data_IF_136021390844
#
_entry.id   IF_136021390844
#
_cell.length_a   1.000
_cell.length_b   1.000
_cell.length_c   1.000
_cell.angle_alpha   90.00
_cell.angle_beta   90.00
_cell.angle_gamma   90.00
#
_symmetry.space_group_name_H-M   'P 1'
#
loop_
_entity.id
_entity.type
_entity.pdbx_description
1 polymer ?
#
# COMPACT_ATOMS: atom_id res chain seq x y z
N UNK A 1 -28.27 16.06 -13.03
CA UNK A 1 -27.63 16.16 -14.03
C UNK A 1 -26.05 16.72 -13.55
N UNK A 2 -25.79 16.10 -13.18
CA UNK A 2 -24.28 16.43 -12.59
C UNK A 2 -23.31 16.94 -13.94
N UNK A 3 -22.60 18.20 -13.75
CA UNK A 3 -22.17 18.64 -14.83
C UNK A 3 -20.91 18.08 -14.70
N UNK A 4 -20.65 17.44 -16.22
CA UNK A 4 -19.30 16.74 -16.47
C UNK A 4 -18.11 17.45 -16.13
N UNK A 5 -17.35 17.59 -14.81
CA UNK A 5 -16.68 18.26 -14.38
C UNK A 5 -15.34 17.44 -15.38
N UNK A 6 -14.69 18.85 -16.18
CA UNK A 6 -12.96 18.57 -17.07
C UNK A 6 -12.52 18.13 -15.56
N UNK A 7 -12.26 17.19 -15.58
CA UNK A 7 -11.25 16.15 -14.57
C UNK A 7 -9.77 16.31 -14.92
N UNK A 8 -8.97 17.21 -14.44
CA UNK A 8 -7.29 17.54 -15.03
C UNK A 8 -7.05 16.28 -14.75
N UNK A 9 -7.29 14.67 -14.24
CA UNK A 9 -6.53 13.71 -14.07
C UNK A 9 -7.32 13.01 -14.58
N UNK A 10 -7.08 11.86 -15.62
CA UNK A 10 -8.08 10.72 -16.23
C UNK A 10 -7.42 9.20 -15.38
N UNK A 11 -6.28 9.63 -15.37
CA UNK A 11 -5.54 8.05 -14.56
C UNK A 11 -5.37 8.29 -12.98
N UNK A 12 -5.76 7.29 -12.30
CA UNK A 12 -5.56 7.40 -10.83
C UNK A 12 -5.04 6.33 -10.08
N UNK A 13 -3.67 6.51 -10.04
CA UNK A 13 -2.79 5.73 -9.41
C UNK A 13 -3.11 4.95 -7.77
N UNK A 14 -3.44 4.32 -7.39
CA UNK A 14 -3.63 4.24 -6.04
C UNK A 14 -3.01 3.03 -5.48
N UNK A 15 -2.05 3.20 -4.27
CA UNK A 15 -1.65 2.32 -3.47
C UNK A 15 -2.35 1.64 -2.74
N UNK A 16 -1.74 0.27 -2.29
CA UNK A 16 -3.00 -1.08 -1.98
C UNK A 16 -3.22 -0.93 -0.06
N UNK A 17 -2.06 -0.95 0.76
CA UNK A 17 -1.53 -0.83 1.95
C UNK A 17 -1.91 0.65 2.80
N UNK A 18 -2.84 0.56 4.11
CA UNK A 18 -3.76 1.79 4.17
C UNK A 18 -4.11 2.82 3.02
N UNK A 19 -4.15 2.58 2.49
CA UNK A 19 -4.64 3.38 1.06
C UNK A 19 -6.22 3.29 0.37
N UNK A 20 -6.12 1.53 -0.12
CA UNK A 20 -7.57 0.93 -0.30
C UNK A 20 -7.64 -0.07 1.05
N UNK A 21 -6.79 -0.85 1.05
CA UNK A 21 -6.81 -2.04 2.15
C UNK A 21 -6.29 -1.52 3.41
N UNK A 22 -7.46 -1.57 4.50
CA UNK A 22 -6.70 -1.59 6.09
C UNK A 22 -5.98 -2.41 5.94
N UNK A 23 -4.28 -2.18 5.72
CA UNK A 23 -3.77 -2.98 6.30
C UNK A 23 -3.41 -3.25 7.90
N UNK A 24 -3.74 -2.39 8.75
CA UNK A 24 -3.32 -2.26 10.04
C UNK A 24 -4.20 -3.64 10.61
N UNK A 25 -5.71 -3.04 10.20
CA UNK A 25 -7.15 -4.17 10.72
C UNK A 25 -6.56 -5.81 10.37
N UNK A 26 -6.39 -5.76 8.85
CA UNK A 26 -6.16 -6.79 8.18
C UNK A 26 -5.00 -7.43 8.70
N UNK A 27 -3.94 -7.42 9.40
CA UNK A 27 -2.42 -7.47 9.90
C UNK A 27 -2.60 -8.26 11.29
N UNK A 28 -3.79 -6.58 12.34
CA UNK A 28 -4.10 -8.08 13.51
C UNK A 28 -4.98 -8.75 13.38
N UNK A 29 -6.38 -8.96 12.57
CA UNK A 29 -7.10 -10.32 12.45
C UNK A 29 -5.63 -10.99 12.13
N UNK A 30 -4.73 -11.23 11.25
CA UNK A 30 -3.97 -12.30 10.43
C UNK A 30 -3.29 -12.71 11.80
N UNK A 31 -2.79 -11.77 12.86
CA UNK A 31 -1.81 -12.29 14.14
C UNK A 31 -2.62 -12.95 15.08
N UNK A 32 -3.66 -12.44 15.12
CA UNK A 32 -4.92 -13.07 16.35
C UNK A 32 -5.21 -14.40 15.95
N UNK A 33 -5.78 -14.91 14.51
CA UNK A 33 -5.59 -16.20 14.10
C UNK A 33 -3.85 -17.31 14.47
N UNK A 34 -3.04 -16.59 13.67
CA UNK A 34 -1.57 -17.06 14.25
C UNK A 34 -1.35 -17.88 14.86
N UNK A 35 -1.80 -16.59 16.88
CA UNK A 35 -1.78 -16.91 17.79
C UNK A 35 -2.73 -18.26 18.31
N UNK A 36 -3.68 -18.09 17.96
CA UNK A 36 -4.33 -18.98 17.92
C UNK A 36 -4.03 -20.39 17.87
N UNK A 37 -3.51 -20.32 16.33
CA UNK A 37 -3.23 -21.76 15.85
C UNK A 37 -1.73 -22.33 16.65
N UNK A 38 -1.32 -21.51 16.95
CA UNK A 38 0.27 -21.61 17.68
C UNK A 38 -0.06 -21.35 19.42
N UNK A 39 -1.13 -21.10 19.51
CA UNK A 39 -1.36 -21.31 21.22
C UNK A 39 -0.60 -20.05 21.99
N UNK A 40 -0.23 -19.31 21.74
CA UNK A 40 0.61 -17.98 21.94
C UNK A 40 -0.35 -16.67 22.46
N UNK A 41 0.21 -16.27 23.12
CA UNK A 41 -0.29 -15.15 23.74
C UNK A 41 0.09 -13.87 22.91
N UNK A 42 -0.99 -13.03 21.92
CA UNK A 42 -0.25 -11.91 21.07
C UNK A 42 -1.19 -11.08 21.68
N UNK A 43 -0.60 -9.96 22.41
CA UNK A 43 -1.18 -8.70 22.53
C UNK A 43 -0.54 -7.48 22.19
N UNK A 44 -0.81 -6.15 22.15
CA UNK A 44 -0.72 -5.16 21.64
C UNK A 44 1.01 -5.03 21.91
N UNK A 45 1.85 -5.58 22.58
CA UNK A 45 3.15 -5.18 23.00
C UNK A 45 3.74 -6.31 21.65
N UNK A 46 3.06 -7.29 21.41
CA UNK A 46 3.17 -8.29 20.73
C UNK A 46 3.70 -7.36 18.91
N UNK A 47 2.21 -6.99 18.70
CA UNK A 47 1.97 -6.05 17.39
C UNK A 47 2.93 -4.92 17.34
N UNK A 48 3.37 -4.70 18.45
CA UNK A 48 4.45 -2.97 18.15
C UNK A 48 5.18 -3.83 17.99
N UNK A 49 5.95 -4.59 18.72
CA UNK A 49 7.50 -4.81 18.39
C UNK A 49 6.97 -5.27 16.83
N UNK A 50 6.25 -6.48 16.43
CA UNK A 50 6.46 -6.40 14.86
C UNK A 50 6.49 -5.46 14.07
N UNK A 51 5.57 -4.38 14.70
CA UNK A 51 5.80 -3.15 14.16
C UNK A 51 7.07 -2.42 13.14
N UNK A 52 8.07 -2.70 14.68
CA UNK A 52 8.90 -1.68 14.50
C UNK A 52 9.61 -2.45 13.38
N UNK A 53 10.23 -4.27 13.94
CA UNK A 53 11.22 -4.60 12.74
C UNK A 53 10.42 -4.66 11.52
N UNK A 54 8.97 -4.91 11.27
CA UNK A 54 8.32 -4.93 10.04
C UNK A 54 8.98 -4.02 9.38
N UNK A 55 8.42 -2.80 9.64
CA UNK A 55 9.06 -1.43 9.28
C UNK A 55 10.36 -1.05 8.68
N UNK A 56 11.40 -1.44 9.48
CA UNK A 56 12.82 -1.55 9.22
C UNK A 56 13.23 -2.44 8.07
N UNK A 57 12.60 -3.49 8.54
CA UNK A 57 12.81 -4.37 6.83
C UNK A 57 12.14 -3.87 5.32
N UNK A 58 11.14 -3.48 5.58
CA UNK A 58 10.78 -2.48 4.16
C UNK A 58 11.67 -1.29 4.31
N UNK A 59 12.24 -0.61 4.87
CA UNK A 59 12.57 0.41 4.79
C UNK A 59 14.26 -0.26 3.67
N UNK A 60 14.48 -1.36 4.47
CA UNK A 60 15.91 -1.92 3.92
C UNK A 60 15.68 -1.88 2.33
N UNK A 61 14.14 -3.03 2.38
CA UNK A 61 14.13 -3.21 0.70
C UNK A 61 13.94 -2.03 -0.14
N UNK A 62 13.14 -1.10 0.46
CA UNK A 62 13.08 0.55 -0.10
C UNK A 62 14.51 0.62 -0.99
N UNK A 63 16.21 0.60 0.12
CA UNK A 63 16.92 1.19 0.07
C UNK A 63 17.98 0.01 -0.93
N UNK A 64 17.16 -1.18 -1.38
CA UNK A 64 17.34 -2.40 -1.98
C UNK A 64 19.02 -3.09 -1.21
N UNK A 65 18.48 -2.96 -0.19
CA UNK A 65 19.70 -3.58 0.64
C UNK A 65 19.03 -5.09 1.25
N UNK A 66 18.03 -5.58 0.83
CA UNK A 66 17.31 -6.63 0.82
C UNK A 66 16.61 -6.68 0.08
N UNK A 67 16.37 -8.23 -0.37
CA UNK A 67 15.25 -8.80 -1.52
C UNK A 67 14.03 -9.09 -0.90
N UNK A 68 12.77 -9.15 -1.74
CA UNK A 68 11.10 -8.85 -0.84
C UNK A 68 11.88 -10.08 -0.17
N UNK A 69 11.76 -11.88 -1.02
CA UNK A 69 11.48 -12.77 -0.44
C UNK A 69 12.61 -12.90 1.38
N UNK A 70 13.78 -12.39 1.04
CA UNK A 70 14.58 -12.34 2.17
C UNK A 70 14.06 -11.54 3.25
N UNK A 71 13.25 -10.20 2.94
CA UNK A 71 12.38 -9.65 4.07
C UNK A 71 11.11 -10.26 4.61
N UNK A 72 10.76 -10.81 3.85
CA UNK A 72 9.47 -11.25 4.16
C UNK A 72 9.36 -12.33 5.17
N UNK A 73 10.78 -13.34 5.09
CA UNK A 73 11.25 -14.17 6.19
C UNK A 73 11.75 -13.45 7.28
N UNK A 74 13.26 -12.33 7.12
CA UNK A 74 13.59 -11.81 8.37
C UNK A 74 12.72 -11.37 9.70
N UNK A 75 11.56 -10.25 9.31
CA UNK A 75 10.60 -9.81 9.40
C UNK A 75 10.45 -10.81 11.01
N UNK A 76 9.97 -12.22 10.32
CA UNK A 76 9.54 -13.11 11.50
C UNK A 76 10.51 -13.82 12.51
N UNK A 77 11.91 -13.98 11.32
CA UNK A 77 12.71 -14.45 12.17
C UNK A 77 13.22 -13.79 13.56
N UNK A 78 13.40 -12.11 12.98
CA UNK A 78 13.54 -11.28 14.05
C UNK A 78 12.27 -11.06 15.22
N UNK A 79 11.10 -11.43 15.00
CA UNK A 79 10.20 -11.36 15.82
C UNK A 79 10.42 -12.54 16.39
N UNK A 80 10.54 -13.31 16.26
CA UNK A 80 10.69 -15.21 17.22
C UNK A 80 11.64 -14.93 17.98
N UNK A 81 13.14 -14.11 17.17
CA UNK A 81 14.33 -13.88 17.96
C UNK A 81 14.16 -13.34 19.45
N UNK A 82 13.57 -12.34 19.32
CA UNK A 82 13.08 -10.96 20.01
C UNK A 82 12.19 -12.06 21.39
N UNK A 83 11.30 -12.59 20.65
CA UNK A 83 10.12 -13.02 21.71
C UNK A 83 10.07 -14.40 22.20
N UNK A 84 11.68 -15.22 21.89
CA UNK A 84 11.81 -16.34 22.09
C UNK A 84 10.68 -17.16 21.82
N UNK A 85 10.34 -17.09 20.68
CA UNK A 85 9.16 -18.37 19.70
C UNK A 85 9.60 -18.99 19.22
N UNK A 86 9.43 -20.58 19.81
CA UNK A 86 9.90 -21.42 19.05
C UNK A 86 9.33 -21.85 17.48
N UNK A 87 8.97 -21.37 16.99
CA UNK A 87 8.43 -21.50 15.33
C UNK A 87 9.22 -20.95 14.21
N UNK A 88 9.00 -22.12 13.50
CA UNK A 88 9.95 -21.59 11.96
C UNK A 88 9.19 -20.39 11.53
N UNK A 89 10.21 -19.49 10.85
CA UNK A 89 10.15 -18.01 10.53
C UNK A 89 9.52 -18.45 9.30
N UNK A 90 9.56 -18.99 8.31
CA UNK A 90 9.11 -19.22 7.03
C UNK A 90 6.96 -20.20 7.15
N UNK A 91 7.30 -21.25 7.70
CA UNK A 91 6.37 -21.28 8.42
C UNK A 91 4.92 -19.90 8.75
N UNK A 92 5.90 -19.25 9.55
CA UNK A 92 4.77 -18.00 10.08
C UNK A 92 4.96 -16.94 8.93
N UNK A 93 5.60 -17.11 8.15
CA UNK A 93 5.71 -15.81 7.42
C UNK A 93 4.22 -16.55 6.17
N UNK A 94 4.16 -17.72 5.44
CA UNK A 94 3.71 -18.45 4.97
C UNK A 94 2.03 -18.49 5.39
N UNK A 95 2.01 -18.69 6.89
CA UNK A 95 0.54 -18.82 7.17
C UNK A 95 -0.28 -16.67 7.65
N UNK A 96 1.22 -16.15 7.83
CA UNK A 96 0.69 -14.74 8.12
C UNK A 96 0.24 -14.13 6.27
N UNK A 97 1.07 -14.75 5.37
CA UNK A 97 0.40 -14.24 4.27
C UNK A 97 -0.74 -14.78 3.75
N UNK A 98 -1.47 -16.30 3.84
CA UNK A 98 -2.46 -16.75 3.40
C UNK A 98 -3.39 -16.13 4.28
N UNK A 99 -2.89 -15.78 5.26
CA UNK A 99 -4.29 -15.45 6.81
C UNK A 99 -4.35 -13.53 5.65
N UNK A 100 -3.49 -12.84 5.84
CA UNK A 100 -3.64 -11.49 5.21
C UNK A 100 -4.28 -11.31 3.74
N UNK A 101 -3.98 -12.72 2.80
CA UNK A 101 -4.71 -12.63 1.52
C UNK A 101 -6.40 -12.64 1.41
N UNK A 102 -6.54 -13.57 2.63
CA UNK A 102 -7.89 -13.27 3.02
C UNK A 102 -9.04 -12.19 2.89
N UNK A 103 -8.30 -11.45 4.19
CA UNK A 103 -8.54 -9.92 4.65
C UNK A 103 -9.65 -9.19 3.49
N UNK A 104 -10.68 -8.70 4.34
CA UNK A 104 -11.42 -7.58 3.45
C UNK A 104 -11.75 -6.31 3.95
N UNK A 105 -10.62 -5.90 5.29
CA UNK A 105 -10.40 -4.17 5.36
C UNK A 105 -10.58 -3.74 4.63
N UNK A 106 -11.29 -2.67 4.69
CA UNK A 106 -11.03 -1.69 3.30
C UNK A 106 -10.87 -0.49 4.64
N UNK A 107 -10.16 0.42 3.66
CA UNK A 107 -10.06 1.93 4.32
C UNK A 107 -11.13 2.81 4.25
N UNK A 108 -11.58 3.14 5.90
CA UNK A 108 -13.19 4.28 4.98
C UNK A 108 -13.27 5.01 3.85
N UNK A 109 -14.11 4.99 3.71
CA UNK A 109 -14.82 5.46 1.91
C UNK A 109 -14.11 4.84 0.62
N UNK A 110 -13.38 3.80 1.09
CA UNK A 110 -12.20 3.62 -0.27
C UNK A 110 -12.96 2.77 -1.25
N UNK A 111 -14.61 1.64 -1.06
CA UNK A 111 -14.86 1.15 -2.04
C UNK A 111 -15.75 2.90 -2.59
N UNK A 112 -16.54 3.58 -2.03
CA UNK A 112 -17.07 4.96 -2.43
C UNK A 112 -16.54 5.32 -3.27
N UNK A 113 -14.83 5.96 -3.20
CA UNK A 113 -14.39 6.62 -4.23
C UNK A 113 -14.00 5.93 -5.39
N UNK A 114 -13.56 4.30 -5.10
CA UNK A 114 -13.45 4.18 -6.57
C UNK A 114 -14.84 3.56 -7.51
N UNK A 115 -15.99 3.92 -6.85
CA UNK A 115 -17.41 3.85 -7.52
C UNK A 115 -17.51 4.90 -8.44
N UNK A 116 -17.12 6.53 -7.25
CA UNK A 116 -17.68 7.63 -7.69
C UNK A 116 -15.87 7.35 -9.58
N UNK A 117 -14.76 7.43 -9.04
CA UNK A 117 -13.97 7.92 -10.26
C UNK A 117 -14.61 6.76 -11.52
N UNK A 118 -15.03 5.57 -11.06
CA UNK A 118 -15.38 4.56 -12.01
C UNK A 118 -16.87 5.49 -13.05
N UNK A 119 -17.62 5.71 -12.16
CA UNK A 119 -18.60 6.35 -12.76
C UNK A 119 -18.50 7.91 -13.55
N UNK A 120 -17.75 7.89 -13.09
CA UNK A 120 -16.59 9.47 -13.75
C UNK A 120 -15.92 8.96 -15.23
N UNK A 121 -15.85 7.64 -15.51
CA UNK A 121 -14.99 6.57 -16.64
C UNK A 121 -13.86 7.11 -16.42
N UNK A 122 -13.40 7.36 -15.05
CA UNK A 122 -11.73 7.54 -15.04
C UNK A 122 -10.81 6.44 -14.83
N UNK A 123 -9.88 6.16 -15.49
CA UNK A 123 -8.88 4.49 -15.70
C UNK A 123 -7.90 4.83 -14.12
N UNK A 124 -8.32 3.71 -13.24
CA UNK A 124 -7.99 3.18 -11.75
C UNK A 124 -6.90 2.27 -11.95
N UNK A 125 -5.71 2.60 -11.75
CA UNK A 125 -4.78 1.61 -11.37
C UNK A 125 -4.47 1.54 -10.05
N UNK A 126 -3.92 -0.11 -9.73
CA UNK A 126 -3.43 -0.24 -8.58
C UNK A 126 -1.30 0.08 -8.62
N UNK A 127 -0.59 0.48 -7.29
CA UNK A 127 0.26 0.51 -7.76
C UNK A 127 1.13 -0.11 -6.46
N UNK A 128 1.70 -0.93 -6.48
CA UNK A 128 2.39 -1.77 -4.78
C UNK A 128 3.55 -2.06 -4.73
N UNK A 129 4.03 -2.13 -3.65
CA UNK A 129 5.80 -2.76 -3.02
C UNK A 129 5.00 -3.91 -2.18
N UNK A 130 3.99 -4.25 -1.69
CA UNK A 130 3.11 -5.32 -1.44
C UNK A 130 4.01 -7.09 -2.15
N UNK A 131 2.56 -7.79 -1.17
CA UNK A 131 3.49 -9.38 -1.72
C UNK A 131 2.11 -9.39 -2.91
N UNK A 132 2.37 -9.90 -3.93
CA UNK A 132 1.70 -10.62 -5.37
C UNK A 132 0.67 -11.39 -4.57
N UNK A 133 0.97 -12.51 -4.03
CA UNK A 133 -0.28 -13.38 -3.38
C UNK A 133 -1.05 -12.58 -2.43
N UNK A 134 -0.61 -12.13 -1.62
CA UNK A 134 -1.94 -11.12 -0.46
C UNK A 134 -2.83 -9.60 -1.56
N UNK A 135 -1.84 -9.25 -2.32
CA UNK A 135 -2.57 -8.24 -3.20
C UNK A 135 -3.36 -9.13 -3.89
N UNK A 136 -3.70 -9.87 -4.76
CA UNK A 136 -4.69 -10.44 -5.50
C UNK A 136 -5.67 -11.18 -4.63
N UNK A 137 -5.39 -11.56 -3.65
CA UNK A 137 -5.98 -12.23 -2.82
C UNK A 137 -7.21 -11.53 -2.04
N UNK A 138 -6.18 -10.41 -1.49
CA UNK A 138 -7.58 -9.72 -1.02
C UNK A 138 -8.46 -8.81 -2.24
N UNK A 139 -8.12 -8.53 -3.05
CA UNK A 139 -8.73 -8.14 -4.40
C UNK A 139 -9.69 -9.00 -4.65
N UNK A 140 -9.57 -10.00 -4.69
CA UNK A 140 -10.30 -11.18 -5.15
C UNK A 140 -11.21 -11.37 -3.78
N UNK A 141 -10.97 -11.11 -2.50
CA UNK A 141 -11.97 -11.29 -1.36
C UNK A 141 -13.16 -10.45 -1.46
N UNK A 142 -12.45 -9.40 -1.55
CA UNK A 142 -13.55 -8.03 -1.18
C UNK A 142 -14.15 -7.94 -2.79
N UNK A 143 -13.50 -8.38 -3.74
CA UNK A 143 -14.27 -8.59 -5.27
C UNK A 143 -13.87 -7.11 -6.16
N UNK A 144 -12.95 -6.28 -5.16
CA UNK A 144 -12.27 -5.07 -5.58
C UNK A 144 -11.28 -5.26 -7.50
N UNK A 145 -11.25 -6.19 -7.39
CA UNK A 145 -10.00 -6.48 -8.63
C UNK A 145 -10.65 -5.83 -9.99
N UNK A 146 -11.90 -5.58 -10.75
CA UNK A 146 -12.80 -5.26 -11.42
C UNK A 146 -12.91 -3.99 -11.45
N UNK A 147 -12.11 -3.19 -10.46
CA UNK A 147 -12.23 -1.21 -10.59
C UNK A 147 -10.86 -1.04 -11.39
N UNK A 148 -9.97 -1.83 -10.68
CA UNK A 148 -8.32 -1.74 -11.40
C UNK A 148 -8.19 -2.13 -12.71
N UNK A 149 -8.20 -1.70 -13.94
CA UNK A 149 -7.76 -1.63 -15.37
C UNK A 149 -6.00 -2.48 -15.69
N UNK A 150 -5.26 -1.76 -14.25
CA UNK A 150 -3.83 -2.62 -14.19
C UNK A 150 -3.71 -2.98 -12.70
N UNK A 151 -2.88 -4.20 -12.51
CA UNK A 151 -2.36 -4.21 -10.67
C UNK A 151 -0.93 -4.30 -11.29
N UNK A 152 -0.04 -3.39 -10.50
CA UNK A 152 1.46 -3.24 -10.54
C UNK A 152 2.27 -3.51 -9.68
N UNK A 153 2.57 -4.54 -9.30
CA UNK A 153 3.43 -5.19 -8.18
C UNK A 153 4.92 -4.97 -8.28
N UNK A 154 5.49 -4.52 -7.35
CA UNK A 154 7.13 -4.65 -7.41
C UNK A 154 7.52 -5.72 -8.07
N UNK A 155 7.59 -6.36 -7.13
CA UNK A 155 8.10 -7.85 -7.32
C UNK A 155 7.88 -8.64 -8.87
N UNK A 156 6.98 -8.50 -9.69
CA UNK A 156 6.24 -8.90 -11.13
C UNK A 156 7.08 -8.01 -12.21
N UNK A 157 7.26 -6.78 -11.24
CA UNK A 157 8.14 -5.40 -12.25
C UNK A 157 9.34 -5.39 -12.57
N UNK A 158 10.14 -6.05 -11.32
CA UNK A 158 11.58 -6.36 -10.74
C UNK A 158 12.15 -4.68 -10.40
N UNK A 159 11.40 -3.61 -10.37
CA UNK A 159 11.65 -2.44 -9.54
C UNK A 159 10.53 -2.07 -8.98
N UNK A 160 10.67 -1.12 -7.89
CA UNK A 160 9.88 -0.84 -6.94
C UNK A 160 9.83 0.75 -6.82
N UNK A 161 8.76 1.32 -5.89
CA UNK A 161 8.12 2.72 -5.23
C UNK A 161 9.48 2.65 -4.44
N UNK A 162 10.15 3.96 -4.50
CA UNK A 162 10.10 5.06 -5.45
C UNK A 162 10.70 4.78 -6.66
N UNK A 163 11.18 4.37 -7.06
CA UNK A 163 12.85 4.29 -8.35
C UNK A 163 11.75 4.27 -9.54
N UNK A 164 12.21 5.60 -10.56
CA UNK A 164 11.95 6.30 -11.62
C UNK A 164 11.03 5.19 -12.57
N UNK A 165 12.15 3.98 -12.51
CA UNK A 165 11.61 2.92 -13.70
C UNK A 165 10.60 2.48 -13.47
N UNK A 166 9.91 2.22 -12.11
CA UNK A 166 8.87 1.48 -11.89
C UNK A 166 7.71 2.47 -12.48
N UNK A 167 7.91 4.01 -12.35
CA UNK A 167 6.71 4.33 -12.74
C UNK A 167 6.98 5.05 -14.10
N UNK A 168 7.68 4.94 -14.62
CA UNK A 168 8.23 5.01 -16.28
C UNK A 168 7.60 3.55 -16.84
N UNK A 169 7.47 2.73 -16.49
CA UNK A 169 6.95 1.31 -16.70
C UNK A 169 5.21 1.51 -16.78
N UNK A 170 4.85 1.76 -15.62
CA UNK A 170 3.51 2.15 -15.35
C UNK A 170 3.03 3.49 -16.04
N UNK A 171 3.62 3.90 -16.66
CA UNK A 171 3.21 5.23 -17.68
C UNK A 171 3.13 4.63 -19.09
N UNK A 172 4.30 4.21 -19.61
CA UNK A 172 4.31 3.02 -20.58
C UNK A 172 2.85 2.02 -21.10
N UNK A 173 2.94 1.29 -19.49
CA UNK A 173 2.04 0.57 -20.00
C UNK A 173 0.35 1.03 -20.13
N UNK A 174 -0.05 2.44 -19.25
CA UNK A 174 -1.45 2.69 -19.39
C UNK A 174 -1.62 3.87 -20.10
N UNK A 175 -0.04 3.76 -21.26
CA UNK A 175 -0.01 4.66 -22.22
C UNK A 175 -0.51 6.40 -21.63
N UNK A 176 -0.25 7.12 -20.57
CA UNK A 176 -0.41 8.36 -19.83
C UNK A 176 0.63 9.01 -20.08
N UNK A 177 0.42 10.18 -19.65
CA UNK A 177 0.92 11.36 -19.75
C UNK A 177 1.40 11.23 -18.12
N UNK A 178 2.51 11.84 -17.24
CA UNK A 178 2.46 12.28 -15.86
C UNK A 178 1.53 13.73 -15.36
N UNK A 179 1.32 14.42 -16.33
CA UNK A 179 0.16 15.26 -16.25
C UNK A 179 -1.02 14.65 -15.96
N UNK A 180 -1.43 13.87 -16.80
CA UNK A 180 -2.82 12.98 -16.36
C UNK A 180 -3.08 12.23 -15.87
N UNK A 181 -1.96 11.99 -14.58
CA UNK A 181 -1.90 10.81 -13.75
C UNK A 181 -1.87 11.74 -12.12
N UNK A 182 -2.40 11.13 -11.04
CA UNK A 182 -2.67 11.20 -9.74
C UNK A 182 -2.22 10.52 -9.37
N UNK A 183 -0.91 10.23 -8.41
CA UNK A 183 -0.98 8.95 -7.38
C UNK A 183 -1.58 9.03 -6.15
N UNK A 184 -2.61 8.52 -5.39
CA UNK A 184 -2.74 8.56 -4.37
C UNK A 184 -2.26 7.69 -3.08
N UNK A 185 -1.70 7.88 -2.11
CA UNK A 185 -1.08 7.00 -0.91
C UNK A 185 -0.49 7.57 0.00
N UNK A 186 -0.42 6.30 0.83
CA UNK A 186 -0.25 6.77 2.40
C UNK A 186 1.52 6.62 3.12
N UNK A 187 2.32 6.86 2.24
CA UNK A 187 3.66 6.66 2.73
C UNK A 187 4.82 7.99 1.84
N UNK A 188 5.49 9.02 2.51
CA UNK A 188 5.99 9.81 1.74
C UNK A 188 7.48 9.32 0.99
N UNK A 189 8.28 8.14 1.74
CA UNK A 189 9.13 7.48 0.97
C UNK A 189 8.67 6.77 -0.20
N UNK A 190 7.98 6.14 -0.70
CA UNK A 190 7.73 5.49 -1.49
C UNK A 190 6.57 6.04 -2.67
N UNK A 191 5.28 6.73 -2.27
CA UNK A 191 4.70 7.10 -2.82
C UNK A 191 5.12 8.59 -3.74
N UNK A 192 4.43 9.61 -2.24
CA UNK A 192 5.10 10.79 -2.80
C UNK A 192 5.89 11.56 -3.74
N UNK A 193 7.35 10.65 -2.92
CA UNK A 193 8.64 10.63 -3.44
C UNK A 193 8.80 10.23 -4.87
N UNK A 194 8.23 8.87 -4.90
CA UNK A 194 8.73 8.47 -6.40
C UNK A 194 7.43 9.44 -7.07
N UNK A 195 6.32 9.75 -6.92
CA UNK A 195 5.88 10.85 -7.98
C UNK A 195 6.31 11.61 -8.18
N UNK A 196 7.14 12.50 -7.08
CA UNK A 196 8.05 13.94 -6.89
C UNK A 196 9.05 13.57 -8.29
N UNK A 197 9.67 12.45 -8.32
CA UNK A 197 10.63 11.67 -9.12
C UNK A 197 9.86 11.45 -10.98
N UNK A 198 8.68 11.40 -10.86
CA UNK A 198 8.43 11.02 -12.01
C UNK A 198 7.27 11.95 -12.36
N UNK A 199 7.70 13.09 -11.77
CA UNK A 199 6.42 14.55 -11.95
C UNK A 199 5.06 13.86 -12.48
N UNK A 200 5.13 13.20 -11.53
CA UNK A 200 3.01 12.82 -11.18
C UNK A 200 2.75 13.72 -10.05
N UNK A 201 1.36 14.06 -10.41
CA UNK A 201 1.17 14.68 -8.94
C UNK A 201 0.68 13.74 -8.05
N UNK A 202 0.76 14.33 -6.81
CA UNK A 202 0.10 13.37 -5.52
C UNK A 202 -0.90 13.85 -4.92
N UNK A 203 -1.38 12.75 -4.05
CA UNK A 203 -1.97 12.97 -2.70
C UNK A 203 -1.41 12.21 -1.73
N UNK A 204 -0.98 12.47 -0.53
CA UNK A 204 -0.54 12.17 0.64
C UNK A 204 -2.24 11.49 1.45
N UNK A 205 -2.34 10.69 1.93
CA UNK A 205 -2.93 10.44 2.53
C UNK A 205 -2.59 10.32 3.88
N UNK A 206 -2.56 11.06 5.05
CA UNK A 206 -2.14 11.04 6.45
C UNK A 206 -3.37 11.11 7.66
N UNK A 207 -3.69 10.06 7.37
CA UNK A 207 -4.84 9.70 8.54
C UNK A 207 -4.46 9.36 9.85
N UNK A 208 -3.38 9.99 10.11
CA UNK A 208 -2.66 10.00 11.60
C UNK A 208 -2.30 11.71 11.86
N UNK A 209 -2.68 12.52 11.03
CA UNK A 209 -2.10 13.81 11.01
C UNK A 209 -0.25 13.90 11.29
N UNK A 210 -0.14 12.78 11.34
CA UNK A 210 1.12 13.26 11.69
C UNK A 210 2.21 14.29 10.55
N UNK A 211 2.84 15.00 11.58
CA UNK A 211 3.38 16.18 11.11
C UNK A 211 4.64 15.48 10.02
N UNK A 212 4.56 15.88 8.92
CA UNK A 212 5.85 16.25 7.38
C UNK A 212 7.32 16.05 8.67
N UNK A 213 7.69 15.09 9.15
CA UNK A 213 8.80 15.47 10.29
C UNK A 213 10.05 14.92 9.31
N UNK A 214 10.02 14.21 8.22
CA UNK A 214 11.10 14.08 7.62
C UNK A 214 12.08 15.12 6.77
N UNK A 215 12.45 15.96 7.74
CA UNK A 215 12.53 17.45 7.32
C UNK A 215 14.37 16.85 5.80
N UNK A 216 14.69 15.48 5.99
CA UNK A 216 15.81 15.50 4.96
C UNK A 216 15.11 14.69 3.85
N UNK A 217 13.65 14.24 3.45
CA UNK A 217 13.44 13.57 2.25
C UNK A 217 13.03 15.13 1.95
N UNK A 218 12.95 16.24 2.45
CA UNK A 218 12.01 17.67 1.33
C UNK A 218 11.19 17.17 0.38
N UNK A 219 10.12 16.33 0.82
CA UNK A 219 9.26 15.46 0.10
C UNK A 219 8.08 15.83 0.32
N UNK A 220 7.45 16.72 -0.78
CA UNK A 220 6.14 17.86 -0.70
C UNK A 220 5.42 17.11 -1.48
N UNK A 221 3.78 16.73 -1.01
CA UNK A 221 2.98 16.31 -1.59
C UNK A 221 2.29 17.31 -2.65
N UNK A 222 1.40 17.20 -3.46
CA UNK A 222 0.67 18.36 -4.48
C UNK A 222 -0.88 18.76 -3.22
N UNK A 223 -1.14 17.39 -2.74
CA UNK A 223 -2.48 17.70 -2.30
C UNK A 223 -2.21 16.46 -0.44
N UNK A 224 -2.83 16.90 0.33
CA UNK A 224 -2.65 16.14 1.83
C UNK A 224 -3.99 16.36 2.07
N UNK A 225 -4.51 14.64 2.33
CA UNK A 225 -5.77 14.57 2.95
C UNK A 225 -5.72 13.67 4.23
N UNK A 226 -6.40 13.90 4.80
CA UNK A 226 -6.81 12.44 6.79
C UNK A 226 -8.14 12.02 6.24
N UNK A 227 -8.67 11.93 5.03
CA UNK A 227 -9.51 10.63 4.60
C UNK A 227 -9.66 10.33 3.25
N UNK A 228 -10.04 9.80 3.00
CA UNK A 228 -10.07 9.52 1.67
C UNK A 228 -11.78 10.24 0.99
N UNK A 229 -12.21 10.41 1.76
CA UNK A 229 -13.92 11.56 1.64
C UNK A 229 -13.08 12.74 1.14
N UNK A 230 -12.22 13.25 1.52
CA UNK A 230 -11.88 15.09 1.05
C UNK A 230 -11.00 14.57 -0.54
N UNK A 231 -11.17 13.47 -0.88
CA UNK A 231 -10.32 13.48 -2.11
C UNK A 231 -11.16 14.18 -3.12
N UNK A 232 -12.42 13.92 -3.32
CA UNK A 232 -13.64 14.56 -4.23
C UNK A 232 -13.60 15.51 -4.05
N UNK A 233 -12.91 16.80 -2.62
CA UNK A 233 -13.14 17.52 -3.37
C UNK A 233 -11.82 18.52 -3.51
N UNK A 234 -10.89 17.42 -3.82
CA UNK A 234 -9.73 18.38 -4.84
C UNK A 234 -9.77 18.03 -6.02
N UNK A 235 -10.11 16.86 -6.58
CA UNK A 235 -10.25 16.16 -7.70
C UNK A 235 -11.40 17.04 -9.18
N UNK A 236 -12.56 17.71 -8.17
CA UNK A 236 -13.47 18.84 -8.44
C UNK A 236 -13.53 19.90 -9.18
#
# INVERSE_FOLDING_TARGET
MFNIIDMRYKHFLFDADNTIFDYRQGEKNAFNEIARIYNLNFDDAVLETYHKINKECWKAYERGELTQDKLLVLRFKNLCDELDFDIDPYAMDNLFTELLSKQTCLMPYAKQILDILRDEECKIQMITNGVSETQYGRLKATGLGSYFENIFISSEMGCQKPDIEYFDIVLDKIQAKSDECIIIGDRLESDILGGLKANIDTIWLNTKQTPNMDEDLHVKPTYEIDSLSKMMELIR
#
